data_IF_465063235677
#
_entry.id   IF_465063235677
#
_cell.length_a   1.000
_cell.length_b   1.000
_cell.length_c   1.000
_cell.angle_alpha   90.00
_cell.angle_beta   90.00
_cell.angle_gamma   90.00
#
_symmetry.space_group_name_H-M   'P 1'
#
loop_
_entity.id
_entity.type
_entity.pdbx_description
1 polymer ?
#
# COMPACT_ATOMS: atom_id res chain seq x y z
N UNK A 1 27.39 -19.54 -59.97
CA UNK A 1 26.30 -18.57 -59.09
C UNK A 1 26.33 -19.30 -57.71
N UNK A 2 27.72 -18.95 -56.83
CA UNK A 2 27.00 -19.46 -55.55
C UNK A 2 25.97 -18.65 -54.80
N UNK A 3 25.31 -19.20 -54.33
CA UNK A 3 24.09 -18.75 -52.80
C UNK A 3 24.73 -18.32 -52.09
N UNK A 4 24.08 -17.05 -51.70
CA UNK A 4 25.19 -16.23 -50.72
C UNK A 4 24.44 -16.35 -49.18
N UNK A 5 25.52 -16.27 -48.33
CA UNK A 5 24.96 -17.02 -47.00
C UNK A 5 23.91 -16.24 -46.08
N UNK A 6 22.72 -16.81 -45.79
CA UNK A 6 21.99 -16.46 -44.66
C UNK A 6 22.55 -15.53 -43.73
N UNK A 7 21.30 -14.21 -43.33
CA UNK A 7 21.99 -13.66 -41.97
C UNK A 7 21.02 -14.00 -40.95
N UNK A 8 21.86 -13.92 -39.81
CA UNK A 8 21.29 -14.58 -38.54
C UNK A 8 21.04 -13.71 -37.64
N UNK A 9 19.97 -13.90 -37.38
CA UNK A 9 18.98 -13.40 -36.27
C UNK A 9 19.54 -12.48 -35.24
N UNK A 10 19.37 -11.50 -34.77
CA UNK A 10 20.03 -10.57 -33.53
C UNK A 10 19.57 -11.06 -32.52
N UNK A 11 19.85 -12.16 -31.42
CA UNK A 11 19.90 -12.72 -30.12
C UNK A 11 18.90 -11.57 -28.76
N UNK A 12 17.84 -12.02 -28.43
CA UNK A 12 16.95 -10.95 -27.78
C UNK A 12 18.01 -11.27 -26.41
N UNK A 13 18.20 -10.14 -25.76
CA UNK A 13 19.04 -9.50 -24.31
C UNK A 13 18.26 -10.71 -23.43
N UNK A 14 18.85 -11.28 -22.35
CA UNK A 14 18.55 -12.32 -21.22
C UNK A 14 18.31 -10.96 -20.46
N UNK A 15 17.12 -11.78 -19.61
CA UNK A 15 16.39 -11.08 -18.66
C UNK A 15 17.76 -11.08 -17.59
N UNK A 16 17.76 -9.30 -17.00
CA UNK A 16 18.92 -8.83 -15.93
C UNK A 16 18.06 -9.74 -14.91
N UNK A 17 19.03 -10.35 -14.38
CA UNK A 17 18.50 -10.60 -12.70
C UNK A 17 18.75 -10.07 -11.61
N UNK A 18 17.54 -9.82 -11.07
CA UNK A 18 17.11 -8.95 -9.85
C UNK A 18 18.69 -9.11 -9.34
N UNK A 19 18.76 -7.61 -8.21
CA UNK A 19 20.22 -8.18 -7.31
C UNK A 19 19.68 -8.80 -6.28
N UNK A 20 20.53 -9.52 -5.67
CA UNK A 20 19.99 -10.06 -4.44
C UNK A 20 19.43 -9.47 -3.43
N UNK A 21 18.53 -10.42 -2.47
CA UNK A 21 18.34 -9.09 -1.29
C UNK A 21 19.66 -9.11 -0.67
N UNK A 22 19.39 -7.95 0.15
CA UNK A 22 20.68 -7.25 1.10
C UNK A 22 20.50 -8.40 2.45
N UNK A 23 21.68 -9.31 2.61
CA UNK A 23 21.74 -10.10 3.72
C UNK A 23 21.35 -9.57 4.90
N UNK A 24 20.99 -10.69 5.46
CA UNK A 24 19.93 -10.22 6.96
C UNK A 24 21.00 -9.39 7.75
N UNK A 25 20.42 -8.43 8.41
CA UNK A 25 21.51 -7.51 8.94
C UNK A 25 22.08 -9.05 10.18
N UNK A 26 23.64 -8.83 10.78
CA UNK A 26 23.55 -9.16 11.44
C UNK A 26 22.91 -9.36 12.90
N UNK A 27 22.04 -10.75 13.58
CA UNK A 27 21.52 -11.13 14.53
C UNK A 27 22.02 -10.27 15.48
N UNK A 28 21.92 -9.28 16.06
CA UNK A 28 22.28 -8.58 17.38
C UNK A 28 22.85 -9.80 18.57
N UNK A 29 24.06 -10.24 18.65
CA UNK A 29 24.86 -10.91 19.36
C UNK A 29 24.15 -11.40 20.88
N UNK A 30 23.42 -12.04 21.02
CA UNK A 30 23.11 -11.94 22.23
C UNK A 30 23.83 -11.98 23.58
N UNK A 31 23.98 -10.83 24.50
CA UNK A 31 24.21 -10.92 25.72
C UNK A 31 24.48 -12.15 26.35
N UNK A 32 25.77 -12.82 26.44
CA UNK A 32 26.04 -14.31 26.83
C UNK A 32 25.60 -14.35 28.34
N UNK A 33 24.45 -15.36 28.57
CA UNK A 33 23.91 -15.70 29.53
C UNK A 33 25.18 -16.10 30.73
N UNK A 34 24.79 -15.61 31.49
CA UNK A 34 25.49 -15.75 33.07
C UNK A 34 24.73 -17.42 33.57
N UNK A 35 25.93 -17.98 33.47
CA UNK A 35 25.59 -19.69 33.74
C UNK A 35 24.68 -19.62 34.95
N UNK A 36 23.30 -20.04 34.81
CA UNK A 36 23.30 -20.37 35.91
C UNK A 36 23.58 -20.91 36.84
N UNK A 37 23.44 -20.87 38.14
CA UNK A 37 23.85 -21.89 39.03
C UNK A 37 23.62 -23.18 39.29
N UNK A 38 24.12 -24.72 39.39
CA UNK A 38 23.54 -25.87 39.52
C UNK A 38 22.29 -26.11 40.23
N UNK A 39 21.36 -26.67 39.96
CA UNK A 39 19.99 -26.89 41.01
C UNK A 39 20.41 -27.10 42.47
N UNK A 40 19.69 -27.10 43.40
CA UNK A 40 20.12 -27.40 44.28
C UNK A 40 19.85 -28.84 44.88
N UNK A 41 19.80 -29.58 45.69
CA UNK A 41 20.01 -30.57 45.44
C UNK A 41 18.27 -30.89 46.68
N UNK A 42 17.58 -31.62 45.72
CA UNK A 42 16.41 -31.75 46.46
C UNK A 42 15.94 -32.65 47.95
N UNK A 43 15.38 -31.52 48.31
CA UNK A 43 15.40 -32.00 50.24
C UNK A 43 14.53 -33.22 50.56
N UNK A 44 15.16 -34.10 51.73
CA UNK A 44 14.28 -35.17 51.77
C UNK A 44 12.60 -35.24 52.15
N UNK A 45 12.05 -36.16 51.07
CA UNK A 45 10.61 -36.34 51.41
C UNK A 45 9.93 -35.38 52.86
N UNK A 46 9.53 -34.20 52.93
CA UNK A 46 8.78 -33.75 53.71
C UNK A 46 7.21 -34.47 53.46
N UNK A 47 6.64 -34.01 54.27
CA UNK A 47 5.42 -34.47 54.48
C UNK A 47 4.10 -33.47 53.53
N UNK A 48 3.61 -34.49 52.53
CA UNK A 48 2.50 -33.62 51.59
C UNK A 48 2.00 -32.89 51.89
N UNK A 49 0.96 -32.68 53.33
CA UNK A 49 -0.25 -32.42 53.73
C UNK A 49 0.25 -31.41 54.95
N UNK A 50 -0.12 -30.20 54.53
CA UNK A 50 0.01 -28.90 55.54
C UNK A 50 0.59 -27.85 55.16
N UNK A 51 1.38 -26.81 56.35
CA UNK A 51 2.18 -25.65 55.72
C UNK A 51 3.38 -25.65 56.35
N UNK A 52 4.51 -26.11 56.25
CA UNK A 52 5.84 -26.30 57.17
C UNK A 52 6.37 -25.17 57.55
N UNK A 53 6.39 -24.15 56.47
CA UNK A 53 7.14 -22.77 57.00
C UNK A 53 5.59 -21.79 57.43
N UNK A 54 4.55 -21.72 57.21
CA UNK A 54 3.54 -20.87 57.61
C UNK A 54 3.55 -19.48 56.83
N UNK A 55 3.86 -20.16 55.91
CA UNK A 55 3.86 -18.89 55.06
C UNK A 55 2.26 -18.66 53.84
N UNK A 56 1.45 -19.47 54.49
CA UNK A 56 -0.12 -19.48 54.24
C UNK A 56 0.10 -20.45 52.77
N UNK A 57 0.83 -21.00 52.36
CA UNK A 57 0.96 -21.70 50.77
C UNK A 57 1.08 -23.06 51.32
N UNK A 58 0.42 -24.07 51.14
CA UNK A 58 0.41 -25.59 51.41
C UNK A 58 1.48 -26.17 50.80
N UNK A 59 2.50 -27.08 51.10
CA UNK A 59 3.32 -27.75 51.04
C UNK A 59 3.79 -28.69 49.35
N UNK A 60 2.46 -28.68 49.05
CA UNK A 60 2.07 -29.50 47.36
C UNK A 60 1.80 -28.79 46.63
N UNK A 61 1.81 -27.38 46.70
CA UNK A 61 2.06 -26.09 46.12
C UNK A 61 2.51 -24.84 46.48
N UNK A 62 3.82 -25.34 47.32
CA UNK A 62 4.53 -24.54 47.70
C UNK A 62 6.11 -25.18 46.57
N UNK A 63 6.65 -24.14 46.07
CA UNK A 63 7.90 -24.91 45.31
C UNK A 63 8.81 -24.88 46.67
N UNK A 64 8.79 -24.11 47.69
CA UNK A 64 10.11 -24.16 48.64
C UNK A 64 9.53 -24.16 50.17
N UNK A 65 8.86 -25.43 50.07
CA UNK A 65 7.99 -25.62 51.75
C UNK A 65 8.72 -25.90 52.88
N UNK A 66 10.19 -24.85 53.51
CA UNK A 66 10.80 -24.72 53.89
C UNK A 66 10.97 -23.30 54.23
N UNK A 67 11.04 -22.27 53.31
CA UNK A 67 11.19 -21.24 53.50
C UNK A 67 10.41 -19.79 53.46
N UNK A 68 9.87 -19.82 54.73
CA UNK A 68 8.38 -18.95 54.60
C UNK A 68 8.44 -17.68 53.83
N UNK A 69 9.69 -17.32 53.33
CA UNK A 69 9.91 -15.97 52.17
C UNK A 69 9.28 -16.25 50.97
N UNK A 70 9.95 -17.88 50.59
CA UNK A 70 9.18 -18.37 48.91
C UNK A 70 8.90 -19.38 48.35
N UNK A 71 7.31 -18.68 47.93
CA UNK A 71 6.69 -19.94 47.87
C UNK A 71 6.21 -20.13 45.74
N UNK A 72 6.98 -19.04 44.74
CA UNK A 72 6.88 -19.74 43.76
C UNK A 72 8.28 -19.98 42.98
N UNK A 73 8.35 -20.30 42.46
CA UNK A 73 9.49 -20.47 41.43
C UNK A 73 8.91 -20.46 39.75
N UNK A 74 9.07 -19.43 39.13
CA UNK A 74 8.40 -19.04 37.84
C UNK A 74 9.28 -19.71 36.56
N UNK A 75 10.75 -19.43 36.74
CA UNK A 75 10.95 -20.70 35.45
C UNK A 75 11.86 -22.03 35.83
N UNK A 76 11.42 -22.04 36.97
CA UNK A 76 12.07 -23.34 37.66
C UNK A 76 13.62 -23.47 37.47
N UNK A 77 14.30 -21.99 38.17
CA UNK A 77 15.42 -22.16 38.18
C UNK A 77 16.39 -22.62 39.77
N UNK A 78 15.47 -22.66 40.82
CA UNK A 78 15.26 -23.10 42.06
C UNK A 78 15.71 -21.70 43.23
N UNK A 79 15.40 -20.81 42.40
CA UNK A 79 15.34 -19.53 43.46
C UNK A 79 13.96 -18.65 43.57
N UNK A 80 13.37 -18.44 44.13
CA UNK A 80 12.57 -18.40 44.43
C UNK A 80 12.48 -16.87 44.11
N UNK A 81 10.84 -16.87 43.63
CA UNK A 81 10.36 -15.55 42.54
C UNK A 81 10.45 -14.08 43.73
N UNK A 82 10.52 -14.05 44.96
CA UNK A 82 11.11 -12.71 45.82
C UNK A 82 12.76 -12.10 46.24
N UNK A 83 13.16 -13.49 46.03
CA UNK A 83 14.87 -13.44 45.88
C UNK A 83 15.58 -13.49 44.33
N UNK A 84 14.70 -13.87 43.23
CA UNK A 84 14.62 -13.89 42.02
C UNK A 84 15.42 -12.02 41.47
N UNK A 85 15.80 -12.54 40.47
CA UNK A 85 16.43 -10.95 39.42
C UNK A 85 15.82 -10.78 38.56
N UNK A 86 15.69 -12.52 37.62
CA UNK A 86 15.19 -12.36 36.41
C UNK A 86 14.28 -13.70 36.77
N UNK A 87 13.15 -13.28 36.65
CA UNK A 87 12.21 -14.74 37.57
C UNK A 87 11.33 -15.30 36.68
N UNK A 88 11.75 -14.79 35.77
CA UNK A 88 10.87 -15.32 33.95
C UNK A 88 12.03 -16.68 33.27
N UNK A 89 13.32 -16.44 33.90
CA UNK A 89 14.41 -16.74 33.32
C UNK A 89 14.58 -16.20 31.83
N UNK A 90 14.52 -14.99 31.19
CA UNK A 90 14.11 -14.75 29.92
C UNK A 90 15.96 -13.72 29.43
N UNK A 91 16.33 -13.72 30.94
CA UNK A 91 17.97 -13.08 30.80
C UNK A 91 17.92 -11.48 30.72
N UNK A 92 16.33 -11.08 30.96
CA UNK A 92 16.40 -9.63 31.57
C UNK A 92 16.05 -9.64 32.73
N UNK A 93 16.89 -8.93 33.52
CA UNK A 93 16.69 -8.84 35.33
C UNK A 93 14.96 -8.00 35.21
N UNK A 94 14.20 -8.58 36.21
CA UNK A 94 13.04 -8.11 36.81
C UNK A 94 12.88 -5.99 36.78
N UNK A 95 13.85 -5.58 37.07
CA UNK A 95 13.99 -4.10 37.15
C UNK A 95 13.96 -3.60 35.73
N UNK A 96 14.29 -4.01 34.85
CA UNK A 96 14.63 -3.74 33.42
C UNK A 96 13.35 -4.26 32.47
N UNK A 97 13.05 -5.25 33.01
CA UNK A 97 12.05 -6.17 31.98
C UNK A 97 10.47 -5.16 32.19
N UNK A 98 9.97 -5.35 31.08
CA UNK A 98 8.49 -4.70 31.25
C UNK A 98 7.37 -5.30 31.54
N UNK A 99 8.10 -7.16 31.06
CA UNK A 99 6.78 -8.01 31.61
C UNK A 99 7.66 -9.10 32.49
N UNK A 100 8.33 -9.10 33.72
CA UNK A 100 9.03 -9.70 35.12
C UNK A 100 8.34 -11.15 34.89
N UNK A 101 7.21 -11.60 34.53
CA UNK A 101 6.53 -13.16 34.65
C UNK A 101 6.15 -13.39 33.22
N UNK A 102 7.23 -13.00 31.69
CA UNK A 102 6.50 -13.48 30.82
C UNK A 102 8.16 -13.94 29.20
N UNK A 103 8.84 -15.10 30.00
CA UNK A 103 9.62 -15.34 29.30
C UNK A 103 9.53 -14.82 27.75
N UNK A 104 8.41 -14.60 26.96
CA UNK A 104 8.22 -14.50 25.67
C UNK A 104 8.67 -13.04 25.39
N UNK A 105 8.68 -11.94 26.06
CA UNK A 105 8.81 -10.97 25.94
C UNK A 105 9.25 -9.40 26.93
N UNK A 106 9.94 -8.85 26.83
CA UNK A 106 10.89 -7.93 27.88
C UNK A 106 10.52 -6.78 28.22
N UNK A 107 10.22 -6.35 25.89
CA UNK A 107 9.60 -5.01 25.86
C UNK A 107 8.56 -4.78 25.33
N UNK A 108 8.43 -3.69 25.28
CA UNK A 108 7.31 -3.36 24.64
C UNK A 108 7.67 -3.04 23.39
N UNK A 109 7.56 -3.86 21.95
CA UNK A 109 7.21 -3.63 20.75
C UNK A 109 6.35 -3.16 20.11
N UNK A 110 5.52 -3.08 20.48
CA UNK A 110 4.34 -2.46 19.85
C UNK A 110 4.56 -0.77 19.21
N UNK A 111 5.38 0.01 19.84
CA UNK A 111 6.15 1.14 19.17
C UNK A 111 6.31 0.45 17.94
N UNK A 112 7.01 -0.55 17.69
CA UNK A 112 7.75 -0.77 15.98
C UNK A 112 6.69 -1.15 15.15
N UNK A 113 5.32 -1.79 15.90
CA UNK A 113 4.59 -1.86 15.05
C UNK A 113 3.53 -0.51 14.32
N UNK A 114 3.62 -0.48 13.53
CA UNK A 114 3.21 0.91 12.74
C UNK A 114 1.84 -0.06 12.04
N UNK A 115 0.80 0.70 11.91
CA UNK A 115 -0.61 0.16 11.92
C UNK A 115 0.13 -0.20 10.09
N UNK A 116 -0.57 -1.10 9.90
CA UNK A 116 -0.74 -1.85 8.56
C UNK A 116 -2.39 -2.60 8.74
N UNK A 117 -3.09 -1.56 7.81
CA UNK A 117 -5.34 -2.10 8.10
C UNK A 117 -4.87 -3.27 7.03
N UNK A 118 -4.01 -3.20 6.23
CA UNK A 118 -4.68 -4.43 4.46
C UNK A 118 -3.78 -5.26 4.67
N UNK A 119 -2.45 -5.25 5.35
CA UNK A 119 -1.72 -6.25 6.18
C UNK A 119 -0.31 -6.92 4.35
N UNK A 120 -0.52 -5.75 3.81
CA UNK A 120 0.43 -6.14 2.55
C UNK A 120 1.65 -5.90 3.21
N UNK A 121 1.92 -5.35 4.33
CA UNK A 121 3.68 -4.81 4.81
C UNK A 121 3.96 -3.65 4.94
N UNK A 122 3.29 -2.68 4.16
CA UNK A 122 3.32 -1.57 4.03
C UNK A 122 2.41 -0.60 5.54
N UNK A 123 3.58 -0.23 6.22
CA UNK A 123 2.67 0.58 6.85
C UNK A 123 1.76 1.71 6.70
N UNK A 124 0.55 2.30 7.42
CA UNK A 124 -0.76 3.14 6.86
C UNK A 124 -0.20 3.97 6.50
N UNK A 125 0.74 4.57 7.16
CA UNK A 125 1.51 5.91 6.85
C UNK A 125 2.18 6.13 5.65
N UNK A 126 2.67 4.66 4.82
CA UNK A 126 3.77 4.84 3.97
C UNK A 126 2.99 4.47 2.66
N UNK A 127 1.91 3.49 3.26
CA UNK A 127 1.28 3.52 2.32
C UNK A 127 0.42 4.63 1.52
N UNK A 128 0.14 4.58 0.16
CA UNK A 128 -0.74 5.62 -1.11
C UNK A 128 -2.44 4.97 -0.44
N UNK A 129 -2.51 3.38 -0.58
CA UNK A 129 -3.77 2.59 -0.11
C UNK A 129 -4.14 1.90 0.84
N UNK A 130 -4.38 2.47 2.14
CA UNK A 130 -3.79 1.84 3.32
C UNK A 130 -5.31 0.82 3.45
N UNK A 131 -6.36 0.67 2.58
CA UNK A 131 -6.91 -0.35 2.62
C UNK A 131 -7.39 -1.34 1.37
N UNK A 132 -6.40 -1.92 0.67
CA UNK A 132 -6.27 -2.23 -0.80
C UNK A 132 -4.70 -2.78 -0.54
N UNK A 133 -5.36 -3.71 -0.01
CA UNK A 133 -3.73 -5.05 -0.01
C UNK A 133 -3.10 -5.28 -1.03
N UNK A 134 -3.44 -4.83 -2.10
CA UNK A 134 -2.83 -4.89 -4.00
C UNK A 134 -2.26 -3.96 -4.19
N UNK A 135 -2.20 -2.94 -3.56
CA UNK A 135 -1.61 -1.42 -3.96
C UNK A 135 -1.27 -0.21 -2.68
N UNK A 136 0.19 -0.60 -2.75
CA UNK A 136 0.67 0.23 -1.84
C UNK A 136 1.71 1.63 -2.50
N UNK A 137 1.57 1.66 -3.64
CA UNK A 137 2.31 3.15 -4.03
C UNK A 137 1.72 3.63 -5.49
N UNK A 138 1.60 5.11 -4.93
CA UNK A 138 1.31 6.09 -6.81
C UNK A 138 2.62 6.81 -6.70
N UNK A 139 3.32 6.05 -7.51
CA UNK A 139 4.19 7.08 -8.21
C UNK A 139 4.24 8.73 -8.70
N UNK A 140 2.81 8.89 -9.74
CA UNK A 140 2.66 9.74 -10.32
C UNK A 140 1.81 10.71 -9.42
N UNK A 141 1.19 10.24 -8.72
CA UNK A 141 -0.36 10.73 -7.91
C UNK A 141 -1.51 11.16 -8.44
N UNK A 142 -1.50 10.30 -9.61
CA UNK A 142 -2.99 9.98 -10.32
C UNK A 142 -4.07 9.55 -9.51
N UNK A 143 -3.84 9.13 -8.33
CA UNK A 143 -4.72 7.83 -7.90
C UNK A 143 -5.21 6.49 -7.88
N UNK A 144 -4.61 5.79 -8.87
CA UNK A 144 -4.51 4.53 -9.45
C UNK A 144 -2.89 3.97 -8.80
N UNK A 145 -3.05 2.90 -8.23
CA UNK A 145 -1.74 2.10 -7.83
C UNK A 145 -0.97 1.80 -8.87
N UNK A 146 0.53 1.52 -8.66
CA UNK A 146 1.44 0.98 -9.41
C UNK A 146 1.27 0.19 -10.29
N UNK A 147 0.15 -1.25 -9.22
CA UNK A 147 0.32 -2.46 -9.71
C UNK A 147 -1.27 -2.60 -10.69
N UNK A 148 -2.07 -1.57 -10.37
CA UNK A 148 -3.07 -1.70 -11.76
C UNK A 148 -2.60 -0.15 -12.72
N UNK A 149 -2.03 0.38 -12.67
CA UNK A 149 -1.49 1.29 -13.77
C UNK A 149 -0.60 0.78 -14.51
N UNK A 150 -1.56 0.96 -15.74
CA UNK A 150 -0.84 0.55 -17.01
C UNK A 150 0.64 1.99 -17.54
N UNK A 151 0.90 2.28 -16.70
CA UNK A 151 1.60 3.68 -16.94
C UNK A 151 2.11 4.61 -15.66
N UNK A 152 2.72 3.64 -14.80
CA UNK A 152 2.85 4.14 -13.88
C UNK A 152 3.69 5.70 -13.34
N UNK A 153 4.01 6.19 -13.94
CA UNK A 153 5.20 7.44 -14.06
C UNK A 153 4.31 8.45 -15.00
N UNK A 154 3.38 8.54 -15.40
CA UNK A 154 2.30 9.37 -16.03
C UNK A 154 1.01 9.70 -15.91
N UNK A 155 1.11 10.86 -15.04
CA UNK A 155 -0.36 10.72 -14.49
C UNK A 155 -1.71 11.46 -15.18
N UNK A 156 -1.35 11.03 -16.61
CA UNK A 156 -2.30 11.84 -17.56
C UNK A 156 -3.54 10.11 -18.03
N UNK A 157 -2.60 8.75 -17.89
CA UNK A 157 -2.85 7.84 -18.58
C UNK A 157 -2.74 6.91 -17.14
N UNK A 158 -3.58 6.07 -17.37
CA UNK A 158 -3.88 4.62 -16.38
C UNK A 158 -4.29 3.48 -17.10
N UNK A 159 -4.43 3.23 -18.23
CA UNK A 159 -4.71 2.39 -19.22
C UNK A 159 -4.82 2.38 -20.40
N UNK A 160 -4.46 1.17 -20.85
CA UNK A 160 -3.64 0.99 -22.43
C UNK A 160 -5.60 1.15 -23.26
N UNK A 161 -6.26 1.49 -22.71
CA UNK A 161 -7.41 1.09 -23.50
C UNK A 161 -8.24 2.68 -23.67
N UNK A 162 -8.06 3.71 -22.63
CA UNK A 162 -8.12 4.94 -22.35
C UNK A 162 -7.23 5.68 -22.90
N UNK A 163 -7.93 6.78 -23.48
CA UNK A 163 -6.83 8.10 -24.28
C UNK A 163 -6.26 8.33 -22.94
N UNK A 164 -4.58 8.26 -22.58
CA UNK A 164 -3.94 8.93 -21.74
C UNK A 164 -4.24 10.32 -21.66
N UNK A 165 -5.41 11.16 -21.96
CA UNK A 165 -5.22 12.72 -21.51
C UNK A 165 -6.73 13.00 -20.75
N UNK A 166 -6.13 13.02 -19.71
CA UNK A 166 -7.34 14.20 -18.53
C UNK A 166 -8.27 15.06 -20.02
N UNK A 167 -8.98 14.85 -19.95
CA UNK A 167 -9.83 15.89 -20.20
C UNK A 167 -10.21 16.69 -19.47
N UNK A 168 -9.26 17.71 -18.87
CA UNK A 168 -9.36 18.16 -17.48
C UNK A 168 -10.00 19.43 -17.81
N UNK A 169 -11.52 19.46 -17.56
CA UNK A 169 -13.02 19.79 -17.24
C UNK A 169 -12.84 21.06 -16.91
N UNK A 170 -12.23 21.30 -16.12
CA UNK A 170 -11.53 22.43 -15.14
C UNK A 170 -10.90 23.86 -15.62
N UNK A 171 -9.92 23.63 -16.30
CA UNK A 171 -9.09 24.64 -17.02
C UNK A 171 -9.24 25.13 -18.19
N UNK A 172 -9.83 24.50 -19.05
CA UNK A 172 -11.27 25.17 -20.28
C UNK A 172 -12.58 24.60 -19.99
N UNK A 173 -13.37 25.33 -19.78
CA UNK A 173 -14.88 24.74 -19.68
C UNK A 173 -15.29 23.84 -21.28
N UNK A 174 -15.35 22.88 -21.15
CA UNK A 174 -16.06 22.31 -22.63
C UNK A 174 -17.01 23.09 -23.44
N UNK A 175 -16.75 23.60 -24.45
CA UNK A 175 -17.80 24.18 -24.97
C UNK A 175 -19.17 23.76 -24.48
N UNK A 176 -20.49 24.79 -24.19
CA UNK A 176 -21.56 23.55 -24.09
C UNK A 176 -22.60 23.02 -24.82
N UNK A 177 -21.93 23.26 -26.30
CA UNK A 177 -22.46 22.29 -27.31
C UNK A 177 -21.38 20.74 -27.08
N UNK A 178 -21.69 19.89 -26.23
CA UNK A 178 -20.64 18.34 -26.96
C UNK A 178 -20.96 18.28 -28.30
N UNK A 179 -19.88 17.65 -28.79
CA UNK A 179 -20.08 17.11 -30.01
C UNK A 179 -21.72 16.66 -30.55
N UNK A 180 -22.40 17.63 -31.38
CA UNK A 180 -23.84 17.37 -31.87
C UNK A 180 -23.24 17.18 -33.33
N UNK A 181 -22.67 16.68 -34.36
CA UNK A 181 -22.13 16.71 -35.81
C UNK A 181 -23.62 16.78 -36.31
N UNK A 182 -24.15 17.53 -36.73
CA UNK A 182 -25.34 17.67 -37.36
C UNK A 182 -24.81 17.94 -38.86
N UNK A 183 -25.53 16.23 -39.99
CA UNK A 183 -25.37 16.14 -41.18
C UNK A 183 -27.00 16.38 -41.84
N UNK A 184 -27.19 16.35 -43.18
CA UNK A 184 -28.82 16.54 -43.38
C UNK A 184 -28.58 15.41 -44.59
N UNK A 185 -28.28 13.94 -43.84
CA UNK A 185 -28.14 12.36 -44.65
C UNK A 185 -29.23 11.64 -43.57
N UNK A 186 -29.28 10.74 -43.98
CA UNK A 186 -29.85 9.71 -43.46
C UNK A 186 -28.47 8.76 -42.64
N UNK A 187 -28.73 8.89 -41.31
CA UNK A 187 -27.38 8.77 -40.39
C UNK A 187 -27.20 7.00 -40.44
N UNK A 188 -25.85 6.15 -40.20
CA UNK A 188 -25.90 4.75 -40.33
C UNK A 188 -26.45 4.17 -38.92
N UNK A 189 -27.52 3.53 -38.96
CA UNK A 189 -28.18 2.70 -38.01
C UNK A 189 -27.46 1.76 -37.60
N UNK A 190 -26.73 1.72 -36.35
CA UNK A 190 -26.29 0.36 -35.64
C UNK A 190 -27.09 0.06 -34.54
N UNK A 191 -27.20 -1.09 -34.26
CA UNK A 191 -28.70 -2.12 -33.66
C UNK A 191 -29.39 -1.82 -32.38
N UNK A 192 -28.75 -0.41 -31.47
CA UNK A 192 -28.49 0.00 -30.34
C UNK A 192 -29.08 1.69 -30.61
N UNK A 193 -29.79 2.15 -31.79
CA UNK A 193 -30.25 3.49 -32.32
C UNK A 193 -29.07 4.79 -31.84
N UNK A 194 -28.06 4.23 -32.07
CA UNK A 194 -27.11 5.67 -32.08
C UNK A 194 -26.45 6.20 -33.31
N UNK A 195 -26.34 6.96 -33.34
CA UNK A 195 -25.37 7.72 -34.61
C UNK A 195 -23.97 8.81 -34.42
N UNK A 196 -22.82 8.45 -35.16
CA UNK A 196 -21.66 9.18 -35.29
C UNK A 196 -21.23 9.02 -36.74
N UNK A 197 -20.64 10.86 -36.99
CA UNK A 197 -20.35 10.54 -38.44
C UNK A 197 -18.51 10.69 -39.30
N UNK A 198 -17.98 10.47 -39.62
CA UNK A 198 -16.60 10.88 -40.23
C UNK A 198 -16.16 11.42 -40.70
N UNK A 199 -14.80 12.64 -40.46
CA UNK A 199 -14.35 13.70 -40.58
C UNK A 199 -13.27 13.93 -41.99
N UNK A 200 -13.29 12.99 -43.03
CA UNK A 200 -12.03 13.35 -44.01
C UNK A 200 -12.61 13.46 -45.47
N UNK A 201 -14.16 13.64 -45.73
CA UNK A 201 -14.22 13.71 -46.97
C UNK A 201 -15.09 14.97 -48.18
N UNK A 202 -15.85 15.85 -47.03
CA UNK A 202 -16.26 17.02 -47.71
C UNK A 202 -15.78 18.10 -46.85
N UNK A 203 -14.87 19.11 -47.50
CA UNK A 203 -14.87 20.51 -47.71
C UNK A 203 -14.15 21.22 -49.04
N UNK A 204 -14.96 21.62 -50.10
CA UNK A 204 -14.52 21.99 -50.90
C UNK A 204 -14.16 23.75 -50.03
N UNK A 205 -12.99 23.62 -50.67
CA UNK A 205 -12.16 24.92 -50.73
C UNK A 205 -13.30 26.12 -51.88
N UNK A 206 -14.01 26.91 -51.29
CA UNK A 206 -13.86 28.50 -51.98
C UNK A 206 -14.71 29.44 -51.57
N UNK A 207 -15.61 29.05 -50.62
CA UNK A 207 -16.62 30.72 -50.11
C UNK A 207 -15.51 30.70 -48.66
N UNK A 208 -15.48 32.22 -48.78
CA UNK A 208 -14.74 32.62 -47.93
C UNK A 208 -15.65 32.74 -46.53
N UNK A 209 -14.90 32.27 -45.66
CA UNK A 209 -16.26 31.56 -44.08
C UNK A 209 -16.78 33.17 -43.43
N UNK A 210 -16.61 34.32 -44.06
CA UNK A 210 -16.93 35.29 -43.45
C UNK A 210 -18.95 35.19 -44.19
N UNK A 211 -18.93 34.91 -45.15
CA UNK A 211 -20.39 35.47 -46.25
C UNK A 211 -20.89 34.06 -45.99
N UNK A 212 -20.22 33.14 -45.34
CA UNK A 212 -21.86 32.03 -44.84
C UNK A 212 -21.90 32.09 -43.73
N UNK A 213 -20.93 32.94 -42.57
CA UNK A 213 -21.72 33.42 -41.16
C UNK A 213 -22.32 34.53 -41.69
N UNK A 214 -22.48 35.46 -42.18
CA UNK A 214 -23.00 36.81 -42.19
C UNK A 214 -24.71 35.91 -43.21
N UNK A 215 -24.69 35.03 -43.66
CA UNK A 215 -25.95 34.52 -44.05
C UNK A 215 -26.82 33.97 -42.94
N UNK A 216 -26.21 33.16 -42.07
CA UNK A 216 -26.44 32.53 -41.05
C UNK A 216 -26.96 33.45 -39.83
N UNK A 217 -26.44 34.90 -40.02
CA UNK A 217 -27.00 35.65 -38.93
C UNK A 217 -27.78 36.35 -39.27
N UNK A 218 -27.87 36.55 -40.60
CA UNK A 218 -29.36 36.93 -40.95
C UNK A 218 -30.96 35.78 -40.99
N UNK A 219 -30.69 34.81 -40.91
CA UNK A 219 -31.69 33.93 -40.37
C UNK A 219 -31.77 33.63 -39.15
N UNK A 220 -30.80 34.19 -38.22
CA UNK A 220 -30.88 33.74 -36.43
C UNK A 220 -30.94 35.14 -36.15
N UNK A 221 -31.52 36.51 -35.95
CA UNK A 221 -30.76 37.57 -36.16
C UNK A 221 -31.28 37.75 -34.71
N UNK A 222 -31.64 36.95 -33.64
CA UNK A 222 -31.91 36.90 -32.07
C UNK A 222 -30.39 36.35 -31.54
N UNK A 223 -29.86 35.38 -31.92
CA UNK A 223 -28.55 34.85 -31.96
C UNK A 223 -27.24 35.60 -31.00
N UNK A 224 -26.78 35.57 -29.64
CA UNK A 224 -25.93 36.79 -29.11
C UNK A 224 -25.26 36.97 -30.13
N UNK A 225 -24.05 35.92 -30.62
CA UNK A 225 -23.09 36.03 -30.82
C UNK A 225 -23.16 37.26 -32.33
N UNK A 226 -24.07 36.65 -33.35
CA UNK A 226 -24.46 37.81 -34.16
C UNK A 226 -25.02 39.05 -33.86
N UNK A 227 -25.34 39.31 -32.28
CA UNK A 227 -25.64 40.95 -32.25
C UNK A 227 -24.23 41.08 -31.83
N UNK A 228 -23.47 40.87 -31.21
CA UNK A 228 -22.32 41.29 -30.62
C UNK A 228 -21.37 41.17 -31.84
N UNK A 229 -21.35 40.47 -32.86
CA UNK A 229 -20.36 40.85 -34.09
C UNK A 229 -21.14 41.97 -35.02
N UNK A 230 -22.41 42.65 -35.20
CA UNK A 230 -22.74 43.73 -35.72
C UNK A 230 -22.48 45.06 -34.87
N UNK A 231 -22.48 44.63 -33.59
CA UNK A 231 -21.62 45.44 -32.68
C UNK A 231 -20.49 46.37 -32.81
N UNK A 232 -19.46 45.37 -33.61
CA UNK A 232 -18.23 44.98 -33.34
C UNK A 232 -17.68 46.00 -35.06
N UNK A 233 -18.88 45.54 -36.00
CA UNK A 233 -18.45 46.41 -36.97
C UNK A 233 -19.23 47.76 -37.41
N UNK A 234 -19.84 48.10 -36.65
CA UNK A 234 -19.93 49.36 -36.09
C UNK A 234 -19.39 50.74 -35.92
N UNK A 235 -18.05 50.43 -35.78
CA UNK A 235 -17.20 51.17 -35.04
C UNK A 235 -16.28 51.52 -35.88
#
# INVERSE_FOLDING_TARGET
MSPAPAAAAPLAPAPTAAPPAPAPAPEAREPEALPSPAPAPAPAKLEPSGDHDGDGVENQHDAFPLDEKEHKDSDLDGLGDNADHDRDGDGVNNTKDMYPDDPTKWKDDRAKRQPDRDGDGVPDKEDAFPDDPSEWKDSDGDGVGDNADAFPFNKDCHSRDEPCYSYNKVRKPLPPQGYDEYHPGKGVEHGDDTVTGDWHKEWPWEEKAQEVVDRICKKHPDNPWCKERHSQSAK
#
